data_IF_474755531447
#
_entry.id   IF_474755531447
#
_cell.length_a   1.000
_cell.length_b   1.000
_cell.length_c   1.000
_cell.angle_alpha   90.00
_cell.angle_beta   90.00
_cell.angle_gamma   90.00
#
_symmetry.space_group_name_H-M   'P 1'
#
loop_
_entity.id
_entity.type
_entity.pdbx_description
1 polymer ?
#
# COMPACT_ATOMS: atom_id res chain seq x y z
N UNK A 1 67.98 10.87 -28.98
CA UNK A 1 67.26 11.66 -28.18
C UNK A 1 65.83 11.88 -28.63
N UNK A 2 65.14 12.08 -27.21
CA UNK A 2 63.68 12.06 -27.60
C UNK A 2 63.05 10.58 -26.61
N UNK A 3 62.75 10.57 -25.65
CA UNK A 3 61.78 11.22 -24.89
C UNK A 3 60.25 10.84 -25.01
N UNK A 4 59.66 10.13 -24.22
CA UNK A 4 58.78 9.37 -24.13
C UNK A 4 57.97 10.16 -22.57
N UNK A 5 57.52 10.56 -22.79
CA UNK A 5 56.64 10.89 -21.86
C UNK A 5 55.09 10.02 -21.87
N UNK A 6 55.25 9.74 -20.65
CA UNK A 6 53.59 9.91 -19.93
C UNK A 6 52.18 9.52 -20.46
N UNK A 7 52.33 8.40 -19.91
CA UNK A 7 50.23 7.81 -19.58
C UNK A 7 50.10 7.22 -18.58
N UNK A 8 49.77 8.30 -17.50
CA UNK A 8 49.19 7.89 -16.15
C UNK A 8 47.87 8.92 -16.06
N UNK A 9 46.99 8.20 -16.50
CA UNK A 9 45.76 8.95 -16.27
C UNK A 9 44.52 8.09 -16.89
N UNK A 10 43.94 7.16 -16.24
CA UNK A 10 42.44 6.18 -16.12
C UNK A 10 42.00 5.24 -15.42
N UNK A 11 41.80 6.05 -14.11
CA UNK A 11 41.38 4.57 -12.83
C UNK A 11 40.67 5.24 -12.08
N UNK A 12 39.98 5.95 -12.63
CA UNK A 12 39.02 6.85 -11.26
C UNK A 12 37.29 7.15 -11.45
N UNK A 13 36.94 6.20 -12.47
CA UNK A 13 35.92 6.03 -12.25
C UNK A 13 34.99 5.02 -12.08
N UNK A 14 35.81 3.86 -11.75
CA UNK A 14 34.56 2.57 -11.52
C UNK A 14 33.99 2.28 -10.26
N UNK A 15 34.20 3.20 -9.09
CA UNK A 15 33.96 3.26 -7.70
C UNK A 15 32.24 3.70 -7.28
N UNK A 16 32.29 4.69 -8.41
CA UNK A 16 30.45 5.32 -7.99
C UNK A 16 29.80 4.71 -8.39
N UNK A 17 29.80 3.44 -9.11
CA UNK A 17 28.77 2.82 -9.90
C UNK A 17 28.04 1.26 -8.74
N UNK A 18 29.29 0.57 -7.78
CA UNK A 18 28.86 -0.24 -6.40
C UNK A 18 28.40 0.92 -5.79
N UNK A 19 29.08 1.51 -5.54
CA UNK A 19 28.42 2.29 -3.87
C UNK A 19 26.91 2.91 -4.35
N UNK A 20 26.08 3.05 -5.49
CA UNK A 20 24.53 3.26 -5.63
C UNK A 20 23.83 1.70 -5.95
N UNK A 21 24.61 0.55 -6.43
CA UNK A 21 24.04 -0.57 -5.97
C UNK A 21 23.64 -0.86 -4.61
N UNK A 22 25.10 -0.79 -3.99
CA UNK A 22 25.03 -1.26 -2.55
C UNK A 22 23.75 -0.16 -1.82
N UNK A 23 23.43 0.82 -1.95
CA UNK A 23 22.75 1.92 -1.29
C UNK A 23 21.32 1.65 -1.96
N UNK A 24 21.01 0.96 -2.94
CA UNK A 24 19.78 0.44 -3.61
C UNK A 24 19.35 -0.51 -2.82
N UNK A 25 20.38 -1.82 -2.51
CA UNK A 25 20.00 -3.21 -1.94
C UNK A 25 19.47 -2.75 -0.49
N UNK A 26 20.03 -1.71 0.24
CA UNK A 26 20.00 -1.72 2.03
C UNK A 26 18.67 -1.06 1.31
N UNK A 27 18.62 0.06 1.31
CA UNK A 27 17.20 0.66 0.77
C UNK A 27 16.00 -0.67 0.72
N UNK A 28 16.08 -1.76 -0.45
CA UNK A 28 15.65 -2.57 -0.36
C UNK A 28 14.81 -3.50 0.39
N UNK A 29 16.07 -4.40 1.50
CA UNK A 29 16.40 -4.74 2.04
C UNK A 29 15.73 -4.09 3.55
N UNK A 30 16.00 -3.22 3.80
CA UNK A 30 15.01 -2.27 4.65
C UNK A 30 14.00 -2.22 4.48
N UNK A 31 13.36 -1.77 3.19
CA UNK A 31 12.11 -1.40 2.80
C UNK A 31 11.24 -2.99 2.93
N UNK A 32 11.92 -4.08 2.69
CA UNK A 32 11.29 -5.89 2.56
C UNK A 32 11.34 -5.88 4.21
N UNK A 33 12.12 -5.67 4.98
CA UNK A 33 12.39 -6.10 6.15
C UNK A 33 11.60 -5.18 6.78
N UNK A 34 10.92 -4.03 7.03
CA UNK A 34 9.65 -3.38 7.29
C UNK A 34 8.57 -4.07 6.88
N UNK A 35 8.13 -3.92 5.60
CA UNK A 35 6.92 -4.36 5.34
C UNK A 35 6.57 -5.93 6.00
N UNK A 36 7.80 -7.05 5.86
CA UNK A 36 7.70 -7.92 6.81
C UNK A 36 7.63 -7.97 8.26
N UNK A 37 7.65 -6.99 9.10
CA UNK A 37 7.39 -6.45 10.25
C UNK A 37 6.42 -5.96 10.41
N UNK A 38 6.39 -5.12 9.50
CA UNK A 38 4.71 -4.71 9.34
C UNK A 38 3.32 -5.84 9.21
N UNK A 39 3.47 -6.61 8.52
CA UNK A 39 2.60 -7.63 8.31
C UNK A 39 3.11 -9.09 9.17
N UNK A 40 3.94 -9.20 10.22
CA UNK A 40 3.84 -9.34 11.47
C UNK A 40 3.44 -8.50 12.66
N UNK A 41 3.38 -7.55 13.07
CA UNK A 41 3.04 -6.55 13.19
C UNK A 41 1.61 -6.36 13.25
N UNK A 42 0.84 -6.45 11.99
CA UNK A 42 -0.36 -6.12 11.40
C UNK A 42 -0.63 -7.07 11.99
N UNK A 43 -0.10 -8.71 11.68
CA UNK A 43 -0.95 -9.48 12.75
C UNK A 43 -0.89 -9.80 13.68
N UNK A 44 -0.07 -8.97 14.68
CA UNK A 44 0.27 -9.13 16.16
C UNK A 44 -1.11 -7.66 16.94
N UNK A 45 -0.71 -6.91 16.02
CA UNK A 45 -1.88 -5.43 16.43
C UNK A 45 -3.02 -6.72 15.80
N UNK A 46 -3.65 -7.18 16.80
CA UNK A 46 -4.92 -7.53 16.63
C UNK A 46 -6.09 -6.37 16.01
N UNK A 47 -7.37 -7.04 15.97
CA UNK A 47 -8.36 -6.70 15.41
C UNK A 47 -8.30 -5.46 15.54
N UNK A 48 -8.39 -4.49 14.75
CA UNK A 48 -8.73 -3.38 15.24
C UNK A 48 -9.71 -2.44 15.86
N UNK A 49 -10.04 -1.91 16.52
CA UNK A 49 -11.27 -1.24 17.94
C UNK A 49 -12.34 -1.71 17.27
N UNK A 50 -13.07 -3.37 17.67
CA UNK A 50 -14.02 -4.28 16.81
C UNK A 50 -13.66 -5.38 16.48
N UNK A 51 -12.43 -5.51 16.36
CA UNK A 51 -11.85 -7.01 15.79
C UNK A 51 -12.31 -6.74 14.64
N UNK A 52 -11.98 -5.38 13.73
CA UNK A 52 -12.02 -5.18 11.90
C UNK A 52 -10.66 -6.23 11.26
N UNK A 53 -11.16 -6.97 10.73
CA UNK A 53 -10.14 -7.30 9.14
C UNK A 53 -10.78 -7.06 8.19
N UNK A 54 -9.93 -6.46 7.15
CA UNK A 54 -9.90 -5.82 6.05
C UNK A 54 -9.30 -7.01 4.91
N UNK A 55 -10.07 -8.02 4.29
CA UNK A 55 -9.41 -9.09 3.60
C UNK A 55 -9.33 -8.33 2.08
N UNK A 56 -10.08 -7.53 1.34
CA UNK A 56 -10.09 -7.11 0.41
C UNK A 56 -10.77 -6.28 0.35
N UNK A 57 -10.27 -4.86 -0.34
CA UNK A 57 -10.76 -3.33 -0.94
C UNK A 57 -10.47 -2.86 -2.48
N UNK A 58 -11.17 -2.99 -2.90
CA UNK A 58 -10.99 -2.37 -4.09
C UNK A 58 -12.28 -1.46 -4.72
N UNK A 59 -11.15 -0.63 -5.22
CA UNK A 59 -11.91 0.79 -5.57
C UNK A 59 -11.78 1.19 -7.17
N UNK A 60 -13.13 1.25 -8.12
CA UNK A 60 -12.64 1.47 -9.33
C UNK A 60 -13.70 1.01 -10.24
N UNK A 61 -13.49 0.70 -11.80
CA UNK A 61 -14.48 0.14 -12.52
C UNK A 61 -13.54 -1.21 -13.34
N UNK A 62 -14.45 -2.20 -13.32
CA UNK A 62 -14.38 -2.89 -14.27
C UNK A 62 -12.40 -2.53 -15.64
N UNK A 63 -11.53 -3.07 -14.84
CA UNK A 63 -10.34 -3.41 -15.90
C UNK A 63 -9.71 -2.18 -14.97
N UNK A 64 -9.67 -1.12 -14.49
CA UNK A 64 -9.49 0.03 -13.63
C UNK A 64 -9.36 -0.09 -12.12
N UNK A 65 -8.77 -0.46 -11.59
CA UNK A 65 -9.00 -0.56 -10.26
C UNK A 65 -7.93 -0.76 -9.37
N UNK A 66 -8.04 -0.10 -8.04
CA UNK A 66 -7.22 0.30 -7.27
C UNK A 66 -6.88 -0.49 -5.68
N UNK A 67 -6.02 -0.81 -5.31
CA UNK A 67 -6.00 -1.46 -3.98
C UNK A 67 -6.69 -0.52 -2.67
N UNK A 68 -8.01 -0.67 -1.93
CA UNK A 68 -7.68 0.25 -0.73
C UNK A 68 -8.18 -0.06 0.51
N UNK A 69 -7.70 -1.25 0.84
CA UNK A 69 -7.35 -1.93 1.73
C UNK A 69 -6.93 -1.29 3.04
N UNK A 70 -5.42 0.01 3.31
CA UNK A 70 -5.32 -0.06 3.57
C UNK A 70 -6.26 1.67 4.39
N UNK A 71 -6.34 2.04 3.33
CA UNK A 71 -7.45 3.28 2.91
C UNK A 71 -8.87 3.10 4.28
N UNK A 72 -9.43 1.90 3.81
CA UNK A 72 -10.30 1.67 4.24
C UNK A 72 -10.26 1.29 5.79
N UNK A 73 -8.99 0.25 6.00
CA UNK A 73 -8.74 0.21 7.48
C UNK A 73 -8.95 1.65 8.31
N UNK A 74 -7.78 2.44 7.40
CA UNK A 74 -7.29 3.57 8.78
C UNK A 74 -8.72 4.47 8.59
N UNK A 75 -9.48 4.62 7.44
CA UNK A 75 -10.80 5.34 7.63
C UNK A 75 -11.79 4.84 8.37
N UNK A 76 -12.05 3.22 8.34
CA UNK A 76 -13.01 2.74 9.35
C UNK A 76 -12.63 2.98 10.91
N UNK A 77 -11.46 2.54 11.54
CA UNK A 77 -10.76 3.05 12.59
C UNK A 77 -10.87 4.22 12.91
N UNK A 78 -10.82 5.35 12.00
CA UNK A 78 -11.30 6.64 12.86
C UNK A 78 -12.35 7.02 12.76
N UNK A 79 -13.79 6.53 11.97
CA UNK A 79 -14.83 6.84 12.00
C UNK A 79 -15.93 6.01 12.01
N UNK A 80 -14.99 5.14 13.29
CA UNK A 80 -16.26 4.06 13.97
C UNK A 80 -16.77 3.03 13.57
N UNK A 81 -16.14 2.52 11.85
CA UNK A 81 -16.74 1.40 10.63
C UNK A 81 -17.37 2.53 10.00
N UNK A 82 -17.43 3.60 9.50
CA UNK A 82 -18.02 4.32 8.57
C UNK A 82 -16.29 4.58 7.17
N UNK A 83 -16.92 4.26 6.49
CA UNK A 83 -16.30 4.70 5.10
C UNK A 83 -16.81 5.16 4.20
N UNK A 84 -16.37 6.60 3.33
CA UNK A 84 -16.67 6.91 2.24
C UNK A 84 -15.77 5.99 0.97
N UNK A 85 -16.78 5.72 -0.02
CA UNK A 85 -16.30 5.39 -1.21
C UNK A 85 -15.77 6.32 -2.22
N UNK A 86 -14.70 6.95 -2.39
CA UNK A 86 -13.71 8.54 -2.98
C UNK A 86 -12.82 7.90 -3.17
N UNK A 87 -12.53 8.64 -4.13
CA UNK A 87 -10.70 9.15 -4.74
C UNK A 87 -9.66 9.52 -3.84
N UNK A 88 -10.22 9.41 -2.70
CA UNK A 88 -8.90 9.78 -1.41
C UNK A 88 -8.33 8.51 -1.00
N UNK A 89 -9.60 7.33 -1.20
CA UNK A 89 -9.01 6.09 -0.73
C UNK A 89 -7.41 5.42 -1.91
N UNK A 90 -7.62 6.09 -3.02
CA UNK A 90 -6.16 4.95 -3.21
C UNK A 90 -6.04 5.70 -5.11
N UNK A 91 -6.63 6.84 -5.09
CA UNK A 91 -6.39 7.91 -6.64
C UNK A 91 -8.05 7.65 -7.41
N UNK A 92 -7.51 8.35 -8.22
CA UNK A 92 -9.05 8.17 -9.50
C UNK A 92 -8.38 7.40 -10.69
N UNK A 93 -8.78 6.11 -10.78
CA UNK A 93 -8.27 4.96 -11.67
C UNK A 93 -9.09 5.35 -13.09
N UNK A 94 -10.01 6.33 -13.01
CA UNK A 94 -10.83 6.17 -14.68
C UNK A 94 -11.62 7.22 -14.33
N UNK A 95 -11.05 8.52 -14.47
CA UNK A 95 -11.87 9.73 -14.52
C UNK A 95 -12.94 9.91 -15.32
N UNK A 96 -13.83 10.79 -14.64
CA UNK A 96 -15.39 10.83 -15.16
C UNK A 96 -16.01 10.08 -15.67
N UNK A 97 -15.91 8.85 -14.57
CA UNK A 97 -16.73 7.28 -14.66
C UNK A 97 -17.07 6.92 -13.32
N UNK A 98 -18.29 6.67 -12.93
CA UNK A 98 -18.44 6.30 -11.50
C UNK A 98 -18.00 4.83 -11.16
N UNK A 99 -17.55 5.06 -10.07
CA UNK A 99 -17.11 3.88 -9.46
C UNK A 99 -17.18 3.31 -8.30
N UNK A 100 -17.01 2.43 -7.96
CA UNK A 100 -17.52 2.00 -6.69
C UNK A 100 -16.12 0.72 -5.87
N UNK A 101 -17.04 0.73 -4.80
CA UNK A 101 -15.81 0.19 -3.20
C UNK A 101 -16.38 -0.75 -3.38
N UNK A 102 -15.68 -1.97 -3.38
CA UNK A 102 -16.11 -3.02 -3.14
C UNK A 102 -14.88 -4.01 -1.65
N UNK A 103 -15.87 -3.77 -0.51
CA UNK A 103 -14.89 -4.29 0.79
C UNK A 103 -15.29 -5.82 0.84
N UNK A 104 -14.64 -6.56 1.31
CA UNK A 104 -14.63 -7.97 2.14
C UNK A 104 -13.83 -7.80 3.36
N UNK A 105 -14.61 -8.16 4.67
CA UNK A 105 -14.41 -7.97 5.73
C UNK A 105 -15.06 -8.74 6.70
N UNK A 106 -14.05 -9.11 7.39
CA UNK A 106 -14.49 -10.11 8.97
C UNK A 106 -14.53 -9.02 10.33
N UNK A 107 -15.62 -9.70 10.88
CA UNK A 107 -15.15 -9.09 12.61
C UNK A 107 -14.87 -10.22 13.64
N UNK A 108 -13.60 -9.98 13.77
CA UNK A 108 -12.67 -11.46 14.85
C UNK A 108 -12.93 -12.45 14.20
N UNK A 109 -13.81 -13.52 14.69
CA UNK A 109 -13.51 -14.59 13.88
C UNK A 109 -15.03 -15.24 12.90
N UNK A 110 -15.83 -14.31 12.92
CA UNK A 110 -16.76 -14.40 11.82
C UNK A 110 -16.47 -14.86 10.38
N UNK A 111 -18.05 -15.13 9.73
CA UNK A 111 -17.67 -15.22 8.39
C UNK A 111 -17.66 -13.74 7.75
N UNK A 112 -16.75 -13.81 6.50
CA UNK A 112 -16.35 -12.52 5.60
C UNK A 112 -17.59 -12.25 5.10
N UNK A 113 -17.91 -10.77 5.30
CA UNK A 113 -18.76 -9.90 4.92
C UNK A 113 -18.39 -9.16 3.53
N UNK A 114 -18.92 -9.30 2.66
CA UNK A 114 -19.00 -8.23 1.30
C UNK A 114 -20.14 -7.42 0.98
N UNK A 115 -19.32 -6.34 1.15
CA UNK A 115 -20.42 -4.77 0.79
C UNK A 115 -19.86 -4.36 -0.38
N UNK A 116 -21.02 -3.31 -1.16
CA UNK A 116 -20.50 -2.51 -1.99
C UNK A 116 -21.05 -1.02 -2.31
N UNK A 117 -20.22 0.14 -2.58
CA UNK A 117 -20.50 0.93 -2.55
C UNK A 117 -20.40 1.51 -3.45
N UNK A 118 -21.45 2.60 -4.37
CA UNK A 118 -20.88 3.79 -5.22
C UNK A 118 -20.18 5.14 -4.81
N UNK A 119 -19.71 5.29 -5.69
CA UNK A 119 -18.76 6.38 -5.66
C UNK A 119 -19.78 7.73 -4.87
N UNK A 120 -19.15 8.39 -3.64
CA UNK A 120 -19.30 8.85 -2.83
C UNK A 120 -20.34 8.06 -1.37
N UNK A 121 -20.64 7.44 -1.42
CA UNK A 121 -21.76 6.37 -0.73
C UNK A 121 -20.93 5.98 0.62
N UNK A 122 -21.66 6.53 1.46
CA UNK A 122 -20.80 6.45 2.99
C UNK A 122 -21.46 4.91 3.51
N UNK A 123 -20.52 3.75 3.58
CA UNK A 123 -20.25 2.40 4.48
C UNK A 123 -20.24 2.58 5.31
N UNK A 124 -21.12 1.25 5.77
CA UNK A 124 -20.99 0.99 7.27
C UNK A 124 -20.47 -0.20 7.30
N UNK A 125 -19.15 -0.51 8.09
CA UNK A 125 -18.52 -1.80 8.70
C UNK A 125 -19.48 -2.56 9.86
N UNK A 126 -20.11 -3.40 9.75
CA UNK A 126 -20.80 -3.78 10.97
C UNK A 126 -19.66 -4.21 12.82
N UNK A 127 -18.93 -4.01 12.61
CA UNK A 127 -18.03 -4.24 13.25
C UNK A 127 -17.96 -3.70 14.94
N UNK A 128 -18.62 -2.46 14.25
CA UNK A 128 -18.93 -1.43 15.75
C UNK A 128 -20.59 -1.64 16.15
N UNK A 129 -20.30 -1.84 16.89
CA UNK A 129 -22.59 -2.04 17.75
C UNK A 129 -22.14 -1.18 18.78
#
# INVERSE_FOLDING_TARGET
MMRSAAILALCAASTAAFAQSAEYRRGYDDGYAAGLRDARDGGGRGPGRGGLYIEEATYGVRGAMCDARRAVRQEAERNGGLVVAGNHLCGDPRRNTEKRLTIVYRCGNERPTQIVGRENETMRLSCWR
#
